data_IF_195333867775
#
_entry.id   IF_195333867775
#
_cell.length_a   1.000
_cell.length_b   1.000
_cell.length_c   1.000
_cell.angle_alpha   90.00
_cell.angle_beta   90.00
_cell.angle_gamma   90.00
#
_symmetry.space_group_name_H-M   'P 1'
#
loop_
_entity.id
_entity.type
_entity.pdbx_description
1 polymer ?
#
# COMPACT_ATOMS: atom_id res chain seq x y z
N UNK A 1 11.06 -12.57 10.92
CA UNK A 1 10.10 -12.35 10.89
C UNK A 1 8.79 -12.60 12.22
N UNK A 2 9.24 -12.04 13.34
CA UNK A 2 8.59 -12.00 14.60
C UNK A 2 7.54 -11.06 13.94
N UNK A 3 7.88 -9.45 13.76
CA UNK A 3 6.92 -8.51 13.42
C UNK A 3 5.36 -9.43 12.20
N UNK A 4 5.85 -9.89 11.55
CA UNK A 4 4.37 -10.53 10.97
C UNK A 4 3.55 -11.49 11.51
N UNK A 5 4.01 -11.50 13.32
CA UNK A 5 3.29 -12.61 14.34
C UNK A 5 2.01 -11.33 15.14
N UNK A 6 2.46 -10.00 15.04
CA UNK A 6 1.59 -9.01 15.23
C UNK A 6 0.61 -7.98 14.52
N UNK A 7 0.81 -9.20 13.54
CA UNK A 7 0.04 -8.66 12.42
C UNK A 7 -1.65 -9.84 12.27
N UNK A 8 -2.34 -9.49 11.96
CA UNK A 8 -4.03 -10.66 11.57
C UNK A 8 -3.21 -11.27 10.43
N UNK A 9 -4.36 -12.40 10.36
CA UNK A 9 -3.97 -13.11 9.10
C UNK A 9 -4.26 -12.29 7.78
N UNK A 10 -5.01 -11.67 7.74
CA UNK A 10 -5.83 -10.97 6.62
C UNK A 10 -4.52 -9.71 6.65
N UNK A 11 -3.74 -8.72 7.99
CA UNK A 11 -3.44 -7.93 7.19
C UNK A 11 -1.91 -8.40 7.03
N UNK A 12 -1.74 -9.96 7.35
CA UNK A 12 -0.02 -10.12 6.97
C UNK A 12 -0.47 -10.47 5.38
N UNK A 13 -1.66 -11.14 4.67
CA UNK A 13 -1.81 -11.43 3.53
C UNK A 13 -1.78 -10.20 2.59
N UNK A 14 -2.14 -9.12 3.00
CA UNK A 14 -2.45 -7.83 2.39
C UNK A 14 -0.82 -7.26 2.06
N UNK A 15 0.10 -7.36 3.14
CA UNK A 15 1.43 -7.24 3.05
C UNK A 15 2.10 -7.74 2.00
N UNK A 16 1.73 -8.94 1.95
CA UNK A 16 2.65 -10.28 1.22
C UNK A 16 1.93 -9.86 -0.64
N UNK A 17 0.55 -9.28 -0.24
CA UNK A 17 0.23 -9.05 -1.59
C UNK A 17 0.84 -7.60 -2.19
N UNK A 18 0.51 -6.58 -1.36
CA UNK A 18 2.11 -5.01 -1.38
C UNK A 18 3.50 -5.51 -2.36
N UNK A 19 4.04 -6.51 -1.24
CA UNK A 19 5.15 -6.75 -1.77
C UNK A 19 5.97 -7.30 -2.80
N UNK A 20 4.51 -8.25 -3.25
CA UNK A 20 4.56 -9.47 -4.60
C UNK A 20 3.92 -8.38 -5.80
N UNK A 21 3.76 -6.86 -5.56
CA UNK A 21 2.70 -6.38 -6.56
C UNK A 21 1.43 -7.13 -6.68
N UNK A 22 1.33 -8.06 -6.59
CA UNK A 22 -0.26 -8.97 -6.72
C UNK A 22 -1.43 -8.62 -5.82
N UNK A 23 -1.53 -7.06 -5.86
CA UNK A 23 -2.38 -6.55 -4.67
C UNK A 23 -3.82 -5.72 -5.90
N UNK A 24 -4.91 -5.90 -5.66
CA UNK A 24 -6.02 -5.49 -6.54
C UNK A 24 -5.92 -4.16 -6.49
N UNK A 25 -4.84 -3.34 -6.37
CA UNK A 25 -4.52 -2.51 -7.15
C UNK A 25 -5.05 -1.42 -8.64
N UNK A 26 -5.70 -0.54 -9.54
CA UNK A 26 -5.74 -0.65 -10.43
C UNK A 26 -4.44 -0.76 -11.56
N UNK A 27 -3.35 -0.59 -11.53
CA UNK A 27 -2.42 -1.01 -11.73
C UNK A 27 -2.19 -2.73 -12.45
N UNK A 28 -2.55 -3.31 -11.39
CA UNK A 28 -2.50 -4.86 -11.81
C UNK A 28 -3.68 -5.39 -11.97
N UNK A 29 -4.52 -4.65 -11.83
CA UNK A 29 -6.34 -4.94 -12.51
C UNK A 29 -6.34 -5.08 -13.82
N UNK A 30 -5.39 -3.62 -14.50
CA UNK A 30 -5.47 -3.74 -15.80
C UNK A 30 -4.42 -4.48 -16.44
N UNK A 31 -3.63 -4.98 -16.01
CA UNK A 31 -2.40 -6.24 -16.44
C UNK A 31 -3.35 -7.08 -16.58
N UNK A 32 -4.16 -7.91 -15.63
CA UNK A 32 -4.79 -8.87 -15.82
C UNK A 32 -6.28 -8.75 -16.42
N UNK A 33 -6.52 -7.60 -17.14
CA UNK A 33 -7.48 -7.22 -17.62
C UNK A 33 -8.85 -7.18 -17.49
N UNK A 34 -8.77 -6.73 -15.87
CA UNK A 34 -9.73 -7.12 -14.76
C UNK A 34 -10.52 -5.44 -14.61
N UNK A 35 -9.68 -4.60 -15.31
CA UNK A 35 -10.43 -3.27 -15.51
C UNK A 35 -9.63 -2.56 -16.43
N UNK A 36 -10.40 -1.65 -16.88
CA UNK A 36 -10.28 -0.82 -18.50
C UNK A 36 -8.71 -0.23 -18.39
N UNK A 37 -8.73 0.51 -16.91
CA UNK A 37 -7.61 1.57 -16.72
C UNK A 37 -6.66 1.07 -15.61
N UNK A 38 -5.26 1.03 -15.50
CA UNK A 38 -4.41 1.37 -14.66
C UNK A 38 -4.37 2.68 -13.89
N UNK A 39 -5.38 3.39 -13.93
CA UNK A 39 -5.12 5.31 -13.84
C UNK A 39 -6.26 4.93 -12.23
N UNK A 40 -5.46 5.90 -11.38
CA UNK A 40 -6.03 5.64 -10.08
C UNK A 40 -7.32 6.72 -10.07
N UNK A 41 -8.34 6.12 -9.06
CA UNK A 41 -9.72 6.67 -9.41
C UNK A 41 -9.56 7.99 -8.70
N UNK A 42 -9.09 7.88 -7.39
CA UNK A 42 -8.50 8.63 -6.27
C UNK A 42 -7.85 10.08 -7.00
N UNK A 43 -6.78 10.26 -7.41
CA UNK A 43 -6.69 11.44 -7.97
C UNK A 43 -6.16 11.41 -9.17
N UNK A 44 -6.39 10.44 -10.47
CA UNK A 44 -6.49 10.55 -11.53
C UNK A 44 -5.89 10.96 -12.09
N UNK A 45 -4.20 11.15 -11.90
CA UNK A 45 -3.19 11.42 -12.33
C UNK A 45 -2.20 10.29 -13.14
N UNK A 46 -2.19 9.41 -11.97
CA UNK A 46 -0.87 7.92 -12.31
C UNK A 46 -2.00 7.05 -12.49
N UNK A 47 -1.31 5.68 -12.77
CA UNK A 47 -1.54 4.45 -12.55
C UNK A 47 -1.38 4.30 -10.92
N UNK A 48 -2.33 3.40 -10.45
CA UNK A 48 -2.92 3.20 -8.78
C UNK A 48 -1.48 1.99 -8.98
N UNK A 49 -0.36 2.26 -9.08
CA UNK A 49 0.53 1.03 -8.57
C UNK A 49 1.14 1.11 -6.92
N UNK A 50 1.87 0.17 -6.17
CA UNK A 50 2.03 0.09 -5.30
C UNK A 50 2.67 1.18 -4.72
N UNK A 51 4.01 1.35 -5.19
CA UNK A 51 4.64 2.82 -5.06
C UNK A 51 3.68 4.17 -5.16
N UNK A 52 3.07 4.39 -6.00
CA UNK A 52 1.90 5.21 -6.22
C UNK A 52 0.83 5.38 -4.90
N UNK A 53 0.35 4.36 -4.53
CA UNK A 53 -0.65 4.11 -3.44
C UNK A 53 0.42 4.24 -1.94
N UNK A 54 1.56 3.70 -1.87
CA UNK A 54 1.90 3.73 -0.83
C UNK A 54 2.72 5.29 -0.49
N UNK A 55 3.28 5.84 -1.45
CA UNK A 55 3.87 7.16 -1.34
C UNK A 55 3.09 8.17 -1.64
N UNK A 56 2.54 8.39 -3.22
CA UNK A 56 2.59 9.85 -3.52
C UNK A 56 1.49 9.93 -3.37
N UNK A 57 0.20 9.09 -4.06
CA UNK A 57 -1.21 9.68 -4.05
C UNK A 57 -1.48 10.52 -2.83
N UNK A 58 -2.41 11.50 -3.56
CA UNK A 58 -2.78 12.30 -2.95
C UNK A 58 -4.13 11.99 -2.02
N UNK A 59 -4.84 11.33 -2.45
CA UNK A 59 -6.37 10.91 -2.15
C UNK A 59 -5.91 10.09 -0.95
N UNK A 60 -4.33 9.85 -0.25
CA UNK A 60 -4.40 9.33 0.64
C UNK A 60 -3.83 9.90 1.65
N UNK A 61 -3.12 11.09 1.37
CA UNK A 61 -2.58 12.17 2.54
C UNK A 61 -2.84 12.07 3.81
N UNK A 62 -4.11 11.76 3.93
CA UNK A 62 -4.64 11.91 5.75
C UNK A 62 -4.46 10.98 6.39
N UNK A 63 -4.67 9.30 5.42
CA UNK A 63 -3.98 8.48 5.57
C UNK A 63 -2.34 7.91 6.06
N UNK A 64 -1.61 8.62 5.47
CA UNK A 64 -0.27 8.50 4.98
C UNK A 64 0.28 9.17 6.64
N UNK A 65 -0.52 10.03 6.99
CA UNK A 65 -0.04 11.15 8.43
C UNK A 65 0.39 10.26 9.26
N UNK A 66 -0.43 9.59 9.88
CA UNK A 66 0.05 9.02 11.00
C UNK A 66 1.53 7.94 10.58
N UNK A 67 1.36 6.79 9.94
CA UNK A 67 2.40 5.94 9.56
C UNK A 67 3.64 6.78 9.01
N UNK A 68 3.67 8.00 7.90
CA UNK A 68 4.91 8.55 7.98
C UNK A 68 5.75 9.11 9.30
N UNK A 69 4.89 8.94 10.72
CA UNK A 69 5.44 9.66 11.72
C UNK A 69 6.58 8.04 12.37
N UNK A 70 6.25 6.87 12.10
CA UNK A 70 6.75 6.21 12.48
C UNK A 70 7.95 5.35 11.20
N UNK A 71 7.69 5.80 10.02
CA UNK A 71 8.73 5.13 8.85
C UNK A 71 9.47 6.10 8.39
N UNK A 72 9.64 7.41 8.60
CA UNK A 72 10.17 8.64 8.66
C UNK A 72 10.48 8.69 7.30
N UNK A 73 11.70 8.48 6.92
CA UNK A 73 12.50 8.70 5.23
C UNK A 73 12.08 7.96 4.70
N UNK A 74 11.56 7.05 4.62
CA UNK A 74 11.69 5.65 3.85
C UNK A 74 9.82 5.90 2.99
N UNK A 75 9.32 6.81 3.94
CA UNK A 75 7.62 6.91 3.18
C UNK A 75 7.98 7.18 1.84
N UNK A 76 8.94 7.41 1.33
CA UNK A 76 9.20 7.94 -0.16
C UNK A 76 8.88 6.95 -1.45
N UNK A 77 9.87 5.70 -0.28
CA UNK A 77 9.62 4.16 -1.22
C UNK A 77 9.27 3.17 -1.25
N UNK A 78 8.23 2.69 -1.49
CA UNK A 78 7.32 1.53 -1.41
C UNK A 78 8.41 0.03 -0.73
N UNK A 79 9.30 0.36 -1.67
CA UNK A 79 10.40 -0.61 -1.65
C UNK A 79 10.92 -0.57 -0.45
N UNK A 80 11.64 0.57 0.15
CA UNK A 80 12.07 0.58 1.21
C UNK A 80 11.10 0.26 2.75
N UNK A 81 9.58 0.99 2.34
CA UNK A 81 8.65 0.64 3.09
C UNK A 81 8.58 -0.86 3.72
N UNK A 82 8.53 -2.09 2.27
CA UNK A 82 7.85 -3.01 2.32
C UNK A 82 9.23 -4.00 2.72
N UNK A 83 10.53 -4.09 2.53
CA UNK A 83 11.58 -4.10 2.90
C UNK A 83 11.90 -4.18 4.92
N UNK A 84 11.40 -3.17 5.33
CA UNK A 84 11.55 -3.46 6.34
C UNK A 84 9.89 -3.59 7.53
N UNK A 85 10.36 -4.99 8.06
CA UNK A 85 9.31 -5.75 8.70
C UNK A 85 8.70 -5.12 9.93
N UNK A 86 9.54 -3.93 10.47
CA UNK A 86 9.07 -3.04 11.13
C UNK A 86 8.28 -2.13 11.30
N UNK A 87 7.78 -1.75 9.92
CA UNK A 87 6.95 -0.76 9.08
C UNK A 87 5.69 -1.29 8.81
N UNK A 88 5.44 -2.86 9.07
CA UNK A 88 4.14 -3.90 8.60
C UNK A 88 3.18 -3.41 9.34
N UNK A 89 3.22 -3.41 10.44
CA UNK A 89 2.00 -2.32 11.41
C UNK A 89 1.60 -1.33 10.89
N UNK A 90 2.34 -0.35 10.60
CA UNK A 90 2.27 1.29 10.43
C UNK A 90 1.70 0.88 8.70
N UNK A 91 1.65 0.39 7.80
CA UNK A 91 1.34 -0.03 6.60
C UNK A 91 -0.28 -0.64 6.39
N UNK A 92 -0.60 -2.04 7.26
CA UNK A 92 -1.66 -2.39 7.60
C UNK A 92 -2.93 -1.33 8.36
N UNK A 93 -1.96 -0.52 9.03
CA UNK A 93 -3.16 0.57 9.62
C UNK A 93 -3.47 1.65 8.45
N UNK A 94 -2.66 1.99 7.45
CA UNK A 94 -2.46 3.05 6.23
C UNK A 94 -3.50 1.91 5.49
N UNK A 95 -3.30 0.96 5.13
CA UNK A 95 -4.49 -0.10 4.41
C UNK A 95 -5.85 0.33 4.86
N UNK A 96 -5.98 -0.49 6.22
CA UNK A 96 -7.07 -0.27 6.91
C UNK A 96 -7.95 1.38 6.94
N UNK A 97 -7.14 2.17 6.64
CA UNK A 97 -7.86 3.48 6.80
C UNK A 97 -8.46 3.97 5.26
N UNK A 98 -7.30 3.77 4.32
CA UNK A 98 -7.88 4.22 3.17
C UNK A 98 -8.85 3.49 2.18
N UNK A 99 -9.46 1.62 3.40
CA UNK A 99 -10.78 0.94 2.73
C UNK A 99 -10.75 0.85 1.35
N UNK A 100 -9.06 1.04 0.53
CA UNK A 100 -9.15 0.26 -0.48
C UNK A 100 -8.80 -0.70 -0.99
N UNK A 101 -8.14 -1.57 0.21
CA UNK A 101 -8.07 -3.27 -0.15
C UNK A 101 -8.95 -3.33 1.46
N UNK A 102 -9.86 -3.84 1.19
CA UNK A 102 -10.94 -4.63 1.56
C UNK A 102 -10.50 -6.23 2.14
#
# INVERSE_FOLDING_TARGET
LKELKKLTRRQASTVTQLLTEHVPLNKYLHCIRKKLSGICDGCRQHDKSVEHYLTRCPAHLAARARPRMKVGKDINSAARMLANTEYFEAIAKFVKRTRRLR
#
